data_IF_945696454226
#
_entry.id   IF_945696454226
#
_cell.length_a   1.000
_cell.length_b   1.000
_cell.length_c   1.000
_cell.angle_alpha   90.00
_cell.angle_beta   90.00
_cell.angle_gamma   90.00
#
_symmetry.space_group_name_H-M   'P 1'
#
loop_
_entity.id
_entity.type
_entity.pdbx_description
1 polymer ?
#
# COMPACT_ATOMS: atom_id res chain seq x y z
N UNK A 1 -4.43 7.55 -10.49
CA UNK A 1 -2.96 6.97 -11.10
C UNK A 1 -1.93 7.47 -10.93
N UNK A 2 -0.82 7.54 -10.62
CA UNK A 2 0.63 8.10 -9.74
C UNK A 2 0.96 8.01 -11.76
N UNK A 3 1.92 9.65 -11.73
CA UNK A 3 2.58 9.57 -12.68
C UNK A 3 3.67 9.13 -12.92
N UNK A 4 4.64 9.33 -14.22
CA UNK A 4 5.92 8.75 -13.80
C UNK A 4 6.47 8.95 -12.93
N UNK A 5 7.17 10.23 -12.72
CA UNK A 5 7.25 10.86 -11.62
C UNK A 5 7.38 9.83 -10.27
N UNK A 6 6.34 10.15 -9.80
CA UNK A 6 5.20 9.62 -8.65
C UNK A 6 5.61 7.96 -8.86
N UNK A 7 5.35 7.24 -9.46
CA UNK A 7 5.50 6.20 -9.74
C UNK A 7 6.88 6.17 -9.09
N UNK A 8 7.98 6.01 -9.95
CA UNK A 8 9.57 5.95 -9.61
C UNK A 8 9.63 6.23 -7.96
N UNK A 9 8.85 7.37 -7.42
CA UNK A 9 9.34 7.42 -6.38
C UNK A 9 8.24 6.63 -5.43
N UNK A 10 7.41 6.18 -5.36
CA UNK A 10 6.55 4.60 -5.29
C UNK A 10 7.15 4.14 -5.41
N UNK A 11 8.17 3.32 -6.63
CA UNK A 11 8.91 2.23 -6.76
C UNK A 11 10.03 2.25 -5.83
N UNK A 12 10.85 3.45 -5.23
CA UNK A 12 11.81 3.52 -4.53
C UNK A 12 11.16 3.36 -3.00
N UNK A 13 9.95 3.96 -2.64
CA UNK A 13 9.77 3.54 -1.52
C UNK A 13 9.46 1.78 -1.08
N UNK A 14 9.06 1.43 -2.30
CA UNK A 14 8.96 0.07 -2.53
C UNK A 14 9.90 -0.98 -2.19
N UNK A 15 10.96 -0.63 -2.92
CA UNK A 15 12.33 -1.34 -3.14
C UNK A 15 13.00 -1.33 -1.38
N UNK A 16 12.64 0.11 -0.97
CA UNK A 16 13.33 0.14 0.36
C UNK A 16 12.78 -0.47 1.64
N UNK A 17 11.36 -0.50 1.49
CA UNK A 17 10.38 -0.97 2.44
C UNK A 17 10.73 -2.66 2.49
N UNK A 18 10.87 -3.17 1.31
CA UNK A 18 11.45 -4.70 0.70
C UNK A 18 12.55 -4.80 1.36
N UNK A 19 13.27 -4.28 0.69
CA UNK A 19 14.86 -4.56 1.10
C UNK A 19 15.47 -4.44 2.82
N UNK A 20 14.17 -3.55 3.84
CA UNK A 20 14.04 -3.17 5.19
C UNK A 20 13.39 -4.90 5.72
N UNK A 21 12.81 -5.21 5.29
CA UNK A 21 11.85 -6.51 5.74
C UNK A 21 12.53 -7.74 5.60
N UNK A 22 13.50 -7.81 3.72
CA UNK A 22 14.07 -8.71 3.66
C UNK A 22 15.87 -9.06 4.31
N UNK A 23 16.25 -7.34 5.21
CA UNK A 23 17.52 -7.74 5.99
C UNK A 23 16.62 -8.41 7.40
N UNK A 24 14.96 -7.47 7.77
CA UNK A 24 14.91 -8.76 8.98
C UNK A 24 14.53 -9.62 8.77
N UNK A 25 14.50 -10.36 7.86
CA UNK A 25 13.95 -11.79 7.95
C UNK A 25 12.15 -11.86 8.36
N UNK A 26 12.10 -10.25 7.90
CA UNK A 26 10.31 -10.60 8.04
C UNK A 26 9.12 -10.70 6.75
N UNK A 27 8.43 -11.15 7.10
CA UNK A 27 7.54 -11.83 5.50
C UNK A 27 6.60 -10.37 5.68
N UNK A 28 6.34 -10.42 4.15
CA UNK A 28 5.70 -8.95 3.70
C UNK A 28 5.11 -9.50 1.96
N UNK A 29 4.10 -8.85 1.84
CA UNK A 29 3.32 -9.17 0.60
C UNK A 29 3.14 -7.70 -0.15
N UNK A 30 2.73 -7.77 -1.41
CA UNK A 30 2.73 -6.92 -2.33
C UNK A 30 1.41 -6.68 -2.97
N UNK A 31 0.78 -5.92 -2.67
CA UNK A 31 -0.55 -5.57 -3.78
C UNK A 31 -0.59 -4.40 -4.50
N UNK A 32 -0.92 -4.78 -5.83
CA UNK A 32 -1.38 -3.52 -6.61
C UNK A 32 -2.68 -4.01 -6.88
N UNK A 33 -3.38 -2.05 -7.10
CA UNK A 33 -4.82 -2.24 -7.33
C UNK A 33 -4.80 -0.84 -8.55
N UNK A 34 -5.69 -1.51 -9.51
CA UNK A 34 -5.91 -0.12 -10.91
C UNK A 34 -6.85 -1.24 -11.57
N UNK A 35 -8.03 -0.52 -12.23
CA UNK A 35 -8.45 -0.87 -13.36
C UNK A 35 -9.74 -1.24 -12.39
N UNK A 36 -10.20 -2.26 -12.66
CA UNK A 36 -10.77 -2.82 -12.35
C UNK A 36 -11.06 -3.81 -11.11
N UNK A 37 -9.63 -4.22 -10.32
CA UNK A 37 -9.22 -4.63 -9.21
C UNK A 37 -8.15 -4.61 -9.01
N UNK A 38 -7.75 -5.72 -8.03
CA UNK A 38 -6.34 -5.92 -6.99
C UNK A 38 -5.92 -7.12 -7.05
N UNK A 39 -4.80 -7.46 -7.38
CA UNK A 39 -3.91 -8.70 -7.47
C UNK A 39 -2.62 -8.84 -6.35
N UNK A 40 -2.46 -9.73 -5.81
CA UNK A 40 -1.21 -9.84 -5.01
C UNK A 40 -0.21 -10.35 -5.81
N UNK A 41 0.86 -8.98 -5.62
CA UNK A 41 2.36 -9.09 -6.47
C UNK A 41 3.47 -10.41 -6.38
N UNK A 42 3.16 -10.15 -4.78
CA UNK A 42 4.35 -11.01 -3.96
C UNK A 42 3.91 -11.12 -2.73
N UNK A 43 4.37 -12.26 -2.02
CA UNK A 43 4.32 -12.82 -0.57
C UNK A 43 2.85 -13.11 -0.40
N UNK A 44 2.55 -13.38 0.86
CA UNK A 44 3.56 -13.20 2.02
C UNK A 44 4.68 -13.85 2.04
N UNK A 45 5.97 -13.57 2.37
CA UNK A 45 7.13 -14.52 1.97
C UNK A 45 8.37 -13.30 2.67
N UNK A 46 9.34 -13.81 3.03
CA UNK A 46 10.33 -12.76 3.36
C UNK A 46 11.46 -12.73 1.71
N UNK A 47 11.34 -11.14 1.68
CA UNK A 47 11.63 -10.42 0.16
C UNK A 47 12.76 -10.80 0.16
N UNK A 48 13.65 -11.23 -0.93
CA UNK A 48 14.32 -11.91 -1.55
C UNK A 48 15.54 -10.71 -2.29
N UNK A 49 14.36 -10.39 -3.55
CA UNK A 49 15.20 -9.53 -4.57
C UNK A 49 13.63 -8.50 -4.99
N UNK A 50 14.15 -7.68 -5.83
CA UNK A 50 12.88 -6.51 -6.52
C UNK A 50 12.72 -7.67 -7.71
N UNK A 51 11.25 -7.67 -8.49
CA UNK A 51 10.86 -7.94 -9.67
C UNK A 51 10.51 -6.64 -10.82
N UNK A 52 10.56 -5.95 -11.36
CA UNK A 52 10.00 -4.82 -12.02
C UNK A 52 8.75 -4.91 -12.64
N UNK A 53 8.20 -6.42 -12.76
CA UNK A 53 6.83 -7.01 -13.61
C UNK A 53 5.81 -6.45 -12.05
N UNK A 54 6.03 -6.18 -11.23
CA UNK A 54 5.36 -6.50 -9.87
C UNK A 54 4.50 -5.15 -9.80
N UNK A 55 5.20 -4.06 -10.63
CA UNK A 55 4.24 -2.69 -11.11
C UNK A 55 3.68 -2.80 -12.48
N UNK A 56 3.76 -3.51 -13.05
CA UNK A 56 2.99 -3.83 -14.06
C UNK A 56 1.26 -3.41 -13.91
N UNK A 57 0.55 -2.41 -14.72
CA UNK A 57 -0.42 -2.03 -14.13
C UNK A 57 -2.12 -3.52 -13.71
N UNK A 58 -2.72 -3.16 -13.36
CA UNK A 58 -3.82 -4.50 -13.03
C UNK A 58 -4.62 -3.59 -14.04
N UNK A 59 -4.77 -5.36 -14.83
CA UNK A 59 -6.41 -4.72 -15.83
C UNK A 59 -6.63 -3.89 -16.66
N UNK A 60 -7.27 -3.76 -17.18
CA UNK A 60 -7.49 -2.47 -17.97
C UNK A 60 -8.43 -1.32 -17.64
N UNK A 61 -8.70 -0.51 -18.31
CA UNK A 61 -9.53 0.75 -17.68
C UNK A 61 -9.51 1.95 -16.89
N UNK A 62 -9.88 2.73 -16.69
CA UNK A 62 -9.09 3.81 -15.88
C UNK A 62 -9.60 3.92 -14.49
N UNK A 63 -10.08 2.88 -13.67
CA UNK A 63 -10.51 2.95 -12.17
C UNK A 63 -9.52 3.02 -11.35
N UNK A 64 -10.00 3.59 -10.10
CA UNK A 64 -9.04 3.29 -8.78
C UNK A 64 -9.60 2.85 -7.63
N UNK A 65 -9.47 1.08 -7.59
CA UNK A 65 -10.26 0.22 -6.93
C UNK A 65 -9.81 0.13 -5.38
N UNK A 66 -9.66 1.20 -4.81
CA UNK A 66 -8.96 1.14 -3.56
C UNK A 66 -9.61 0.28 -2.65
N UNK A 67 -10.54 0.27 -2.93
CA UNK A 67 -11.70 -0.89 -1.75
C UNK A 67 -11.40 -2.41 -1.74
N UNK A 68 -11.09 -2.41 -3.01
CA UNK A 68 -10.71 -4.36 -3.88
C UNK A 68 -8.95 -4.06 -3.01
N UNK A 69 -8.15 -3.11 -3.13
CA UNK A 69 -6.95 -3.48 -2.52
C UNK A 69 -6.78 -3.77 -1.33
N UNK A 70 -7.62 -2.73 -0.38
CA UNK A 70 -7.77 -2.90 0.88
C UNK A 70 -8.53 -4.50 1.30
N UNK A 71 -9.22 -4.93 0.98
CA UNK A 71 -9.85 -6.32 0.36
C UNK A 71 -9.02 -7.41 0.66
N UNK A 72 -8.17 -7.06 -0.39
CA UNK A 72 -7.23 -8.32 -0.50
C UNK A 72 -6.07 -8.14 0.53
N UNK A 73 -5.34 -6.95 1.04
CA UNK A 73 -4.27 -6.43 1.85
C UNK A 73 -5.46 -7.58 3.44
N UNK A 74 -6.52 -6.98 3.57
CA UNK A 74 -7.01 -7.57 4.67
C UNK A 74 -7.34 -9.04 5.16
N UNK A 75 -7.20 -9.97 3.56
CA UNK A 75 -7.28 -11.09 3.46
C UNK A 75 -6.19 -11.36 4.05
N UNK A 76 -5.08 -10.93 3.81
CA UNK A 76 -3.79 -11.48 3.81
C UNK A 76 -3.08 -11.25 5.34
N UNK A 77 -3.59 -10.24 5.61
CA UNK A 77 -3.25 -9.44 7.45
C UNK A 77 -3.84 -10.83 8.15
N UNK A 78 -5.54 -11.38 7.89
CA UNK A 78 -6.53 -11.76 8.22
C UNK A 78 -5.33 -13.57 8.33
N UNK A 79 -4.69 -14.13 7.63
CA UNK A 79 -4.33 -15.26 7.70
C UNK A 79 -3.10 -15.42 8.49
N UNK A 80 -1.85 -14.35 8.09
CA UNK A 80 -0.88 -13.73 8.86
C UNK A 80 -1.02 -13.67 10.49
N UNK A 81 -2.78 -13.11 10.84
CA UNK A 81 -2.50 -12.85 12.29
C UNK A 81 -3.19 -14.32 13.60
N UNK A 82 -3.42 -15.39 12.44
CA UNK A 82 -3.52 -16.88 12.12
C UNK A 82 -2.80 -17.65 12.31
N UNK A 83 -1.78 -17.23 11.08
CA UNK A 83 -0.25 -17.98 12.09
C UNK A 83 0.65 -18.14 12.22
N UNK A 84 0.93 -16.42 12.79
CA UNK A 84 1.93 -16.04 13.57
C UNK A 84 1.17 -14.67 14.57
N UNK A 85 0.10 -14.71 15.50
CA UNK A 85 -0.76 -14.14 16.28
C UNK A 85 -0.10 -13.11 17.17
N UNK A 86 1.56 -13.51 17.49
CA UNK A 86 2.23 -12.64 18.43
C UNK A 86 2.95 -11.22 17.36
N UNK A 87 3.29 -11.80 16.38
CA UNK A 87 3.97 -10.92 15.10
C UNK A 87 3.00 -9.58 14.95
N UNK A 88 3.94 -8.28 15.46
CA UNK A 88 3.37 -6.84 14.04
C UNK A 88 2.93 -7.45 12.86
N UNK A 89 1.92 -7.02 12.83
CA UNK A 89 1.40 -6.69 11.46
C UNK A 89 1.68 -4.71 10.80
N UNK A 90 1.91 -4.40 10.13
CA UNK A 90 1.64 -3.41 9.36
C UNK A 90 1.44 -3.09 7.90
N UNK A 91 0.63 -1.99 7.70
CA UNK A 91 0.41 -1.77 6.24
C UNK A 91 0.93 -0.46 5.96
N UNK A 92 0.90 -0.79 5.15
CA UNK A 92 1.42 0.89 4.03
C UNK A 92 0.81 0.74 3.10
N UNK A 93 0.71 2.05 2.99
CA UNK A 93 -0.50 2.34 1.61
C UNK A 93 -0.50 3.39 0.78
N UNK A 94 0.00 3.11 -0.46
CA UNK A 94 1.18 4.53 -1.22
C UNK A 94 -0.16 4.66 -2.55
N UNK A 95 -0.26 5.62 -2.57
CA UNK A 95 -1.93 6.50 -3.47
C UNK A 95 -1.75 7.58 -3.48
N UNK A 96 -2.36 8.44 -4.67
CA UNK A 96 -2.97 9.60 -4.89
C UNK A 96 -4.32 10.03 -4.57
N UNK A 97 -4.78 9.16 -3.76
CA UNK A 97 -6.07 9.45 -3.10
C UNK A 97 -6.77 10.02 -4.03
N UNK A 98 -7.11 9.28 -5.21
CA UNK A 98 -7.71 9.97 -6.56
C UNK A 98 -9.57 8.73 -5.99
N UNK A 99 -8.74 7.81 -5.67
CA UNK A 99 -10.58 6.65 -5.40
C UNK A 99 -11.83 7.50 -4.38
N UNK A 100 -12.39 7.51 -4.61
CA UNK A 100 -14.28 8.09 -3.52
C UNK A 100 -14.00 6.80 -2.51
N UNK A 101 -13.41 5.42 -3.10
CA UNK A 101 -14.01 4.75 -1.74
C UNK A 101 -13.33 4.65 -0.17
N UNK A 102 -14.28 4.63 0.23
CA UNK A 102 -13.90 4.42 1.86
C UNK A 102 -13.68 3.56 2.62
N UNK A 103 -13.15 2.59 2.65
CA UNK A 103 -13.32 1.41 3.27
C UNK A 103 -12.92 1.16 4.85
N UNK A 104 -13.48 0.43 5.49
CA UNK A 104 -13.22 0.28 6.91
C UNK A 104 -11.58 -0.14 6.61
N UNK A 105 -10.96 0.28 8.34
CA UNK A 105 -9.92 -0.32 8.62
C UNK A 105 -9.48 -1.72 9.10
N UNK A 106 -9.11 -2.38 8.06
CA UNK A 106 -8.50 -3.87 8.22
C UNK A 106 -8.61 -3.88 9.69
N UNK A 107 -9.34 -5.21 10.25
CA UNK A 107 -8.91 -5.32 11.93
C UNK A 107 -7.85 -6.05 12.30
N UNK A 108 -7.11 -7.02 11.64
CA UNK A 108 -6.12 -7.55 12.09
C UNK A 108 -4.11 -6.71 11.83
N UNK A 109 -4.54 -5.21 11.85
CA UNK A 109 -3.40 -4.69 11.46
C UNK A 109 -2.76 -3.92 12.73
N UNK A 110 -1.72 -3.74 13.00
CA UNK A 110 -1.26 -3.20 14.38
C UNK A 110 -1.12 -1.64 14.29
N UNK A 111 -0.18 -1.26 12.52
CA UNK A 111 0.08 -0.16 12.37
C UNK A 111 -0.38 0.20 10.98
N UNK A 112 -0.87 1.36 10.43
CA UNK A 112 -1.03 1.39 8.96
C UNK A 112 -0.48 2.90 8.82
N UNK A 113 -0.07 3.14 7.87
CA UNK A 113 1.27 4.35 7.50
C UNK A 113 0.47 4.65 5.44
N UNK A 114 -0.59 5.85 5.62
CA UNK A 114 -0.50 6.42 4.53
C UNK A 114 0.46 7.01 4.12
N UNK A 115 0.86 6.53 2.71
CA UNK A 115 1.67 7.86 1.70
C UNK A 115 1.01 8.39 0.82
N UNK A 116 1.09 9.68 0.90
CA UNK A 116 0.16 10.06 0.01
C UNK A 116 0.97 10.95 -0.85
N UNK A 117 0.73 10.19 -2.28
CA UNK A 117 1.16 11.03 -3.72
C UNK A 117 0.13 12.00 -4.38
N UNK A 118 -0.51 12.49 -3.50
CA UNK A 118 -1.24 13.55 -4.17
C UNK A 118 -0.87 14.72 -4.47
N UNK A 119 -0.74 15.33 -6.19
CA UNK A 119 -0.71 16.99 -6.36
C UNK A 119 -1.32 17.30 -7.06
N UNK A 120 -1.00 19.09 -6.81
CA UNK A 120 -2.12 19.25 -7.78
C UNK A 120 -2.57 20.41 -7.05
N UNK A 121 -3.04 21.71 -7.96
CA UNK A 121 -3.60 22.81 -7.32
C UNK A 121 -5.10 22.64 -6.44
N UNK A 122 -5.50 21.72 -6.77
CA UNK A 122 -6.82 21.34 -6.32
C UNK A 122 -6.73 20.15 -5.33
N UNK A 123 -6.12 19.71 -4.22
CA UNK A 123 -6.34 18.47 -3.39
C UNK A 123 -7.40 18.16 -2.54
N UNK A 124 -7.77 16.65 -2.95
CA UNK A 124 -8.84 15.92 -2.51
C UNK A 124 -8.77 15.66 -0.75
N UNK A 125 -7.86 15.36 -0.78
CA UNK A 125 -7.53 15.30 0.69
C UNK A 125 -8.13 14.06 1.07
N UNK A 126 -8.32 13.56 0.52
CA UNK A 126 -8.99 12.02 0.61
C UNK A 126 -7.81 11.05 1.71
N UNK A 127 -6.42 10.73 0.81
CA UNK A 127 -5.72 10.32 1.94
C UNK A 127 -5.89 10.56 3.65
N UNK A 128 -5.59 11.99 3.74
CA UNK A 128 -5.58 12.62 5.08
C UNK A 128 -7.03 12.11 5.66
N UNK A 129 -8.14 12.62 5.32
CA UNK A 129 -9.65 12.02 5.75
C UNK A 129 -9.15 10.72 6.33
N UNK A 130 -9.45 9.46 5.18
CA UNK A 130 -8.91 8.27 5.73
C UNK A 130 -8.28 7.72 6.85
N UNK A 131 -6.83 8.23 6.41
CA UNK A 131 -6.11 8.28 7.66
C UNK A 131 -6.32 8.73 9.06
N UNK A 132 -7.05 9.91 8.80
CA UNK A 132 -7.66 9.95 10.38
C UNK A 132 -8.62 9.39 10.82
N UNK A 133 -9.67 8.79 9.74
CA UNK A 133 -11.07 8.07 10.60
C UNK A 133 -10.27 6.68 10.95
N UNK A 134 -9.26 6.11 10.46
CA UNK A 134 -8.28 4.93 10.56
C UNK A 134 -7.46 5.05 11.90
N UNK A 135 -7.16 6.23 12.53
CA UNK A 135 -6.29 6.66 13.49
C UNK A 135 -4.97 6.10 12.59
N UNK A 136 -4.63 6.05 11.34
CA UNK A 136 -3.19 6.06 10.80
C UNK A 136 -2.40 6.97 10.78
N UNK A 137 -1.05 6.90 10.35
CA UNK A 137 0.06 8.13 10.40
C UNK A 137 -0.48 8.24 8.81
N UNK A 138 -0.08 9.86 8.47
CA UNK A 138 -0.44 10.28 7.33
C UNK A 138 0.99 10.98 7.42
N UNK A 139 1.59 10.38 6.33
CA UNK A 139 3.13 11.02 5.54
C UNK A 139 2.94 11.65 4.33
N UNK A 140 4.04 12.51 3.40
CA UNK A 140 3.88 12.40 2.57
C UNK A 140 5.27 11.67 1.82
N UNK A 141 5.35 11.92 0.65
CA UNK A 141 6.87 11.13 -0.18
C UNK A 141 8.02 12.00 0.30
N UNK A 142 7.73 12.99 0.58
CA UNK A 142 8.55 14.12 0.67
C UNK A 142 9.36 13.87 2.20
N UNK A 143 8.84 13.86 3.26
CA UNK A 143 8.71 13.53 4.54
C UNK A 143 9.40 12.09 4.67
N UNK A 144 9.31 11.10 4.11
CA UNK A 144 10.06 9.92 3.67
C UNK A 144 11.66 9.97 3.49
N UNK A 145 11.68 10.71 2.21
CA UNK A 145 13.06 10.77 1.70
C UNK A 145 14.18 11.64 2.64
N UNK A 146 13.77 13.02 3.04
CA UNK A 146 14.61 13.51 3.88
C UNK A 146 14.91 13.21 5.08
#
# INVERSE_FOLDING_TARGET
MLTAQQLALAKGLLVALLDHAGKARADAALVCFGGTGAQVRFGPAVPRWWNERWLQPVGGGGGTPFAAGVREATQLLERAARRKPLQQRWLWILTDGRSGDMPARPADVDQVVFVDFEQGAIRLERCEQLAKAWGATYVTPEELID
#
